data_IF_316452767595
#
_entry.id   IF_316452767595
#
_cell.length_a   1.000
_cell.length_b   1.000
_cell.length_c   1.000
_cell.angle_alpha   90.00
_cell.angle_beta   90.00
_cell.angle_gamma   90.00
#
_symmetry.space_group_name_H-M   'P 1'
#
loop_
_entity.id
_entity.type
_entity.pdbx_description
1 polymer ?
#
# COMPACT_ATOMS: atom_id res chain seq x y z
N UNK A 1 9.57 -14.50 8.24
CA UNK A 1 9.48 -13.99 7.07
C UNK A 1 10.40 -13.31 6.42
N UNK A 2 11.29 -13.92 5.31
CA UNK A 2 12.06 -12.72 4.17
C UNK A 2 11.42 -12.79 3.08
N UNK A 3 10.46 -12.02 2.16
CA UNK A 3 10.27 -11.83 0.93
C UNK A 3 11.34 -12.55 -0.05
N UNK A 4 12.37 -12.79 -0.29
CA UNK A 4 13.51 -13.79 -0.62
C UNK A 4 13.19 -14.74 -0.37
N UNK A 5 12.90 -15.44 0.41
CA UNK A 5 12.46 -16.84 1.03
C UNK A 5 11.27 -17.53 -0.18
N UNK A 6 9.86 -16.58 -0.47
CA UNK A 6 8.93 -16.33 -0.62
C UNK A 6 9.08 -16.65 -2.17
N UNK A 7 10.27 -15.97 -2.72
CA UNK A 7 10.35 -15.95 -3.88
C UNK A 7 11.57 -17.15 -4.19
N UNK A 8 11.92 -17.27 -3.97
CA UNK A 8 13.11 -18.95 -3.71
C UNK A 8 11.92 -20.05 -3.52
N UNK A 9 11.12 -20.45 -2.93
CA UNK A 9 10.23 -21.26 -2.48
C UNK A 9 8.92 -21.09 -4.00
N UNK A 10 8.86 -19.83 -4.64
CA UNK A 10 7.92 -20.23 -5.56
C UNK A 10 8.80 -20.69 -6.98
N UNK A 11 9.56 -20.40 -7.03
CA UNK A 11 10.84 -20.63 -8.48
C UNK A 11 11.46 -22.28 -8.09
N UNK A 12 11.36 -22.58 -7.32
CA UNK A 12 11.25 -24.23 -6.72
C UNK A 12 10.60 -24.81 -7.11
N UNK A 13 9.34 -24.74 -6.54
CA UNK A 13 7.76 -25.33 -6.70
C UNK A 13 7.08 -25.42 -8.24
N UNK A 14 7.54 -24.36 -8.85
CA UNK A 14 7.11 -23.91 -9.52
C UNK A 14 5.55 -23.38 -10.03
N UNK A 15 5.16 -22.67 -8.29
CA UNK A 15 3.67 -22.05 -8.04
C UNK A 15 3.84 -20.92 -8.36
N UNK A 16 2.94 -20.30 -9.20
CA UNK A 16 3.38 -19.12 -8.86
C UNK A 16 2.84 -18.15 -7.79
N UNK A 17 3.38 -16.89 -7.60
CA UNK A 17 3.27 -16.34 -6.30
C UNK A 17 2.55 -14.72 -6.39
N UNK A 18 1.65 -14.42 -5.61
CA UNK A 18 1.57 -12.96 -5.53
C UNK A 18 1.72 -12.17 -4.26
N UNK A 19 1.57 -10.89 -5.02
CA UNK A 19 1.41 -9.88 -3.36
C UNK A 19 0.59 -8.54 -4.29
N UNK A 20 -0.01 -7.80 -3.11
CA UNK A 20 -0.68 -6.53 -3.38
C UNK A 20 0.17 -5.40 -2.74
N UNK A 21 0.33 -4.47 -3.15
CA UNK A 21 0.33 -3.04 -3.24
C UNK A 21 -0.74 -2.07 -2.15
N UNK A 22 -0.36 -1.25 -0.81
CA UNK A 22 -1.70 -0.51 -0.17
C UNK A 22 -0.35 0.67 -0.41
N UNK A 23 -1.62 1.63 -1.06
CA UNK A 23 -1.48 3.38 -0.79
C UNK A 23 -1.97 3.37 -0.01
N UNK A 24 -1.17 4.18 1.13
CA UNK A 24 -2.03 4.42 2.16
C UNK A 24 -2.45 5.90 2.02
N UNK A 25 -3.84 6.11 3.00
CA UNK A 25 -4.66 7.38 3.26
C UNK A 25 -4.06 8.31 3.01
N UNK A 26 -4.61 9.44 2.82
CA UNK A 26 -3.99 10.75 2.88
C UNK A 26 -3.77 11.17 4.61
N UNK A 27 -2.59 11.66 5.10
CA UNK A 27 -2.81 11.92 6.39
C UNK A 27 -4.18 13.01 7.02
N UNK A 28 -4.03 12.88 8.32
CA UNK A 28 -5.52 12.91 9.13
C UNK A 28 -6.24 12.03 8.95
N UNK A 29 -6.34 10.84 8.39
CA UNK A 29 -6.80 9.62 8.27
C UNK A 29 -6.90 8.32 9.13
N UNK A 30 -7.48 7.65 9.61
CA UNK A 30 -6.57 6.96 10.63
C UNK A 30 -6.04 5.19 9.80
N UNK A 31 -5.62 5.11 10.98
CA UNK A 31 -5.21 3.66 10.54
C UNK A 31 -5.74 2.95 9.72
N UNK A 32 -7.06 2.22 10.56
CA UNK A 32 -8.20 1.50 10.08
C UNK A 32 -8.26 1.27 8.63
N UNK A 33 -8.24 2.50 7.68
CA UNK A 33 -8.40 2.39 6.35
C UNK A 33 -7.42 1.68 5.71
N UNK A 34 -6.32 1.59 6.18
CA UNK A 34 -5.18 0.34 5.89
C UNK A 34 -5.14 -1.19 6.08
N UNK A 35 -5.65 -1.01 7.97
CA UNK A 35 -6.12 -2.38 7.86
C UNK A 35 -7.44 -3.41 7.06
N UNK A 36 -8.57 -1.93 6.60
CA UNK A 36 -9.57 -2.73 6.14
C UNK A 36 -9.17 -2.99 4.35
N UNK A 37 -7.98 -2.51 4.11
CA UNK A 37 -7.52 -2.53 2.64
C UNK A 37 -6.84 -4.14 2.60
N UNK A 38 -6.19 -4.63 4.12
CA UNK A 38 -5.23 -5.49 4.38
C UNK A 38 -6.75 -6.59 4.35
N UNK A 39 -7.34 -6.62 5.24
CA UNK A 39 -8.70 -7.28 5.09
C UNK A 39 -9.42 -7.77 4.31
N UNK A 40 -9.89 -6.84 3.22
CA UNK A 40 -10.13 -7.54 2.19
C UNK A 40 -9.48 -7.82 0.75
N UNK A 41 -8.03 -7.91 0.86
CA UNK A 41 -7.41 -8.89 0.37
C UNK A 41 -6.26 -10.01 0.90
N UNK A 42 -7.10 -10.15 2.39
CA UNK A 42 -6.42 -11.61 3.04
C UNK A 42 -7.07 -12.77 2.74
N UNK A 43 -8.16 -13.15 2.01
CA UNK A 43 -8.62 -14.43 1.57
C UNK A 43 -7.99 -14.61 0.60
N UNK A 44 -7.36 -13.89 -0.13
CA UNK A 44 -6.39 -14.67 -1.38
C UNK A 44 -5.21 -14.81 -0.57
N UNK A 45 -4.59 -14.81 0.24
CA UNK A 45 -3.51 -15.29 1.07
C UNK A 45 -2.27 -14.92 0.00
N UNK A 46 -1.84 -13.63 0.30
CA UNK A 46 -0.63 -12.81 -0.88
C UNK A 46 0.42 -13.41 0.41
N UNK A 47 1.50 -13.36 -0.80
CA UNK A 47 2.53 -13.86 0.22
C UNK A 47 3.57 -12.87 0.92
N UNK A 48 3.16 -11.18 0.48
CA UNK A 48 3.44 -10.29 1.37
C UNK A 48 2.47 -9.21 0.94
N UNK A 49 2.51 -8.13 1.31
CA UNK A 49 2.00 -6.75 1.15
C UNK A 49 2.96 -5.26 1.56
N UNK A 50 3.25 -4.41 0.11
CA UNK A 50 3.61 -3.73 0.56
C UNK A 50 2.96 -2.40 0.86
N UNK A 51 3.74 -2.01 1.03
CA UNK A 51 3.28 0.02 1.73
C UNK A 51 3.70 0.76 0.85
N UNK A 52 2.97 1.61 0.17
CA UNK A 52 3.83 2.68 -0.43
C UNK A 52 4.40 3.78 0.61
N UNK A 53 5.63 4.38 0.21
CA UNK A 53 6.02 5.23 1.26
C UNK A 53 6.00 6.76 0.21
N UNK A 54 5.53 8.07 0.33
CA UNK A 54 6.24 8.99 -0.62
C UNK A 54 6.41 10.12 0.23
N UNK A 55 7.30 10.76 -0.10
CA UNK A 55 8.25 11.81 0.74
C UNK A 55 7.02 12.79 1.13
N UNK A 56 7.22 13.48 1.98
CA UNK A 56 6.10 15.18 2.63
C UNK A 56 6.29 15.37 1.58
N UNK A 57 5.50 15.99 0.71
CA UNK A 57 4.78 17.09 0.00
C UNK A 57 3.78 18.22 0.32
N UNK A 58 3.82 19.48 0.29
CA UNK A 58 3.24 20.53 0.57
C UNK A 58 2.07 20.14 -0.26
N UNK A 59 0.59 19.91 0.57
CA UNK A 59 -0.16 20.18 -0.58
C UNK A 59 -0.82 21.83 -0.62
N UNK A 60 -1.30 22.17 -1.88
CA UNK A 60 -1.69 23.76 -2.11
C UNK A 60 -2.95 23.32 -2.57
N UNK A 61 -3.85 23.49 -2.24
CA UNK A 61 -4.88 23.69 -3.04
C UNK A 61 -5.90 25.08 -3.53
N UNK A 62 -4.93 25.36 -4.85
CA UNK A 62 -5.85 26.86 -5.63
C UNK A 62 -7.70 26.21 -6.05
N UNK A 63 -8.11 27.91 -5.03
CA UNK A 63 -9.61 27.72 -5.33
C UNK A 63 -9.82 28.43 -6.59
N UNK A 64 -11.09 28.51 -7.15
CA UNK A 64 -11.54 28.83 -8.45
C UNK A 64 -11.14 30.35 -8.29
N UNK A 65 -11.10 31.22 -6.98
CA UNK A 65 -11.35 32.32 -6.90
C UNK A 65 -9.09 33.01 -6.93
N UNK A 66 -8.07 31.58 -7.33
CA UNK A 66 -6.92 31.90 -7.14
C UNK A 66 -6.67 32.47 -5.44
N UNK A 67 -7.40 31.83 -4.44
CA UNK A 67 -6.38 32.07 -3.61
C UNK A 67 -5.90 30.35 -3.40
N UNK A 68 -5.05 30.11 -2.30
CA UNK A 68 -4.35 29.29 -2.05
C UNK A 68 -4.63 28.94 -0.57
N UNK A 69 -5.03 27.75 -0.63
CA UNK A 69 -5.19 26.82 0.84
C UNK A 69 -3.81 26.06 1.19
N UNK A 70 -3.81 25.95 1.91
CA UNK A 70 -2.36 24.84 2.06
C UNK A 70 -2.86 23.95 3.16
#
# INVERSE_FOLDING_TARGET
>A
MKVIDHIKKSEQTKTPTFSYEIVPPPRGRTIQDIIDSVEAVKPFNPAWIDVTSHASNAYFNEKPDGTIQK
#
